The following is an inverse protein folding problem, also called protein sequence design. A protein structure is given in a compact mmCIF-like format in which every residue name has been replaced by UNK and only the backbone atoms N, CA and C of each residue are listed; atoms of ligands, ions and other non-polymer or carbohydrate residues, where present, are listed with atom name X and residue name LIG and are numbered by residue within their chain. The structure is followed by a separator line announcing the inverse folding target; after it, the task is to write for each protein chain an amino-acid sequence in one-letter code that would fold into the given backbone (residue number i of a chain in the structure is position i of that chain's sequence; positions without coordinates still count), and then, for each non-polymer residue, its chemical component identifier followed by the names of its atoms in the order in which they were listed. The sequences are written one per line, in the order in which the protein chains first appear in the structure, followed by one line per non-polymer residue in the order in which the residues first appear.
data_IF_120684321791
#
_entry.id   IF_120684321791
#
_cell.length_a   1.000
_cell.length_b   1.000
_cell.length_c   1.000
_cell.angle_alpha   90.00
_cell.angle_beta   90.00
_cell.angle_gamma   90.00
#
_symmetry.space_group_name_H-M   'P 1'
#
loop_
_entity.id
_entity.type
_entity.pdbx_description
1 polymer ?
#
# COMPACT_ATOMS: atom_id res chain seq x y z
N UNK A 1 -3.77 -21.06 -17.26
CA UNK A 1 -3.62 -21.17 -16.29
C UNK A 1 -2.05 -20.50 -15.29
N UNK A 2 -2.81 -19.07 -15.01
CA UNK A 2 -1.34 -18.24 -14.41
C UNK A 2 -0.83 -18.50 -13.13
N UNK A 3 0.34 -19.39 -13.44
CA UNK A 3 1.36 -19.99 -11.71
C UNK A 3 1.45 -18.58 -11.37
N UNK A 4 0.83 -18.23 -9.87
CA UNK A 4 1.26 -17.21 -9.52
C UNK A 4 2.72 -17.04 -8.58
N UNK A 5 3.78 -17.25 -9.42
CA UNK A 5 5.28 -17.71 -8.65
C UNK A 5 5.61 -17.19 -7.29
N UNK A 6 5.57 -17.99 -5.96
CA UNK A 6 5.78 -17.90 -4.74
C UNK A 6 7.24 -16.96 -5.08
N UNK A 7 7.32 -16.12 -4.34
CA UNK A 7 8.23 -15.11 -4.02
C UNK A 7 9.32 -15.57 -5.08
N UNK A 8 10.03 -15.25 -6.03
CA UNK A 8 11.32 -16.36 -6.44
C UNK A 8 12.34 -15.64 -5.84
N UNK A 9 13.33 -16.68 -5.25
CA UNK A 9 14.23 -16.53 -4.59
C UNK A 9 15.49 -16.59 -5.48
N UNK A 10 16.43 -15.89 -6.59
CA UNK A 10 17.23 -16.09 -7.21
C UNK A 10 19.00 -16.15 -6.46
N UNK A 11 19.99 -16.85 -7.09
CA UNK A 11 21.17 -16.64 -6.92
C UNK A 11 21.62 -15.38 -7.60
N UNK A 12 22.84 -15.00 -6.75
CA UNK A 12 23.52 -13.74 -7.50
C UNK A 12 23.93 -14.47 -9.08
N UNK A 13 24.49 -15.63 -9.10
CA UNK A 13 25.20 -15.91 -10.87
C UNK A 13 23.61 -16.02 -11.71
N UNK A 14 22.49 -16.12 -11.46
CA UNK A 14 21.39 -16.00 -12.02
C UNK A 14 20.79 -14.76 -12.59
N UNK A 15 21.10 -13.54 -11.70
CA UNK A 15 20.82 -12.39 -11.52
C UNK A 15 21.76 -12.00 -12.32
N UNK A 16 22.88 -11.88 -12.06
CA UNK A 16 24.20 -11.43 -13.07
C UNK A 16 23.64 -11.88 -14.59
N UNK A 17 23.52 -13.29 -14.91
CA UNK A 17 22.94 -14.00 -15.88
C UNK A 17 21.87 -12.56 -16.86
N UNK A 18 20.76 -13.03 -15.59
CA UNK A 18 19.83 -12.10 -16.59
C UNK A 18 19.45 -10.77 -17.26
N UNK A 19 20.15 -9.90 -16.56
CA UNK A 19 20.36 -8.40 -16.08
C UNK A 19 22.01 -7.99 -16.99
N UNK A 20 22.82 -9.16 -17.62
CA UNK A 20 24.17 -9.20 -18.50
C UNK A 20 25.37 -7.95 -17.60
N UNK A 21 25.53 -8.64 -16.25
CA UNK A 21 26.30 -7.61 -15.07
C UNK A 21 26.90 -8.57 -14.48
N UNK A 22 28.13 -8.07 -13.98
CA UNK A 22 29.37 -8.89 -13.69
C UNK A 22 28.99 -9.01 -12.13
N UNK A 23 29.73 -10.56 -11.33
CA UNK A 23 28.52 -10.67 -10.26
C UNK A 23 29.39 -9.92 -9.00
N UNK A 24 30.84 -8.95 -9.21
CA UNK A 24 31.38 -7.91 -8.21
C UNK A 24 30.40 -6.52 -8.73
N UNK A 25 29.65 -6.28 -9.14
CA UNK A 25 28.82 -5.10 -9.44
C UNK A 25 27.82 -5.50 -8.44
N UNK A 26 27.03 -6.50 -8.59
CA UNK A 26 26.08 -6.77 -7.64
C UNK A 26 27.11 -6.71 -6.06
N UNK A 27 28.06 -7.77 -6.03
CA UNK A 27 28.55 -7.40 -4.73
C UNK A 27 28.76 -5.96 -3.80
N UNK A 28 29.15 -5.09 -4.80
CA UNK A 28 29.25 -3.49 -4.98
C UNK A 28 28.30 -2.75 -4.46
N UNK A 29 27.46 -3.25 -4.92
CA UNK A 29 25.67 -2.37 -4.69
C UNK A 29 25.22 -3.11 -3.95
N UNK A 30 25.89 -4.60 -2.87
CA UNK A 30 25.40 -4.74 -1.97
C UNK A 30 26.37 -4.08 -0.55
N UNK A 31 27.47 -3.77 -0.74
CA UNK A 31 28.23 -3.04 0.31
C UNK A 31 27.63 -1.83 0.46
N UNK A 32 27.38 -1.36 -0.64
CA UNK A 32 27.08 -0.08 -0.50
C UNK A 32 25.28 -0.20 -0.41
N UNK A 33 25.35 -0.99 0.13
CA UNK A 33 23.70 -0.76 1.14
C UNK A 33 22.66 -0.76 -0.04
N UNK A 34 22.91 -0.48 -1.21
CA UNK A 34 21.70 0.04 -2.17
C UNK A 34 20.67 -1.68 -2.70
N UNK A 35 21.52 -2.77 -2.44
CA UNK A 35 20.72 -3.88 -2.31
C UNK A 35 20.96 -4.76 -1.21
N UNK A 36 19.74 -5.43 -0.49
CA UNK A 36 19.91 -5.86 0.81
C UNK A 36 19.27 -7.53 0.23
N UNK A 37 19.71 -8.10 -0.29
CA UNK A 37 19.51 -10.14 -0.74
C UNK A 37 19.31 -10.56 0.95
N UNK A 38 18.22 -11.47 1.02
CA UNK A 38 17.77 -12.22 2.16
C UNK A 38 19.34 -13.54 2.23
N UNK A 39 19.78 -14.31 3.28
CA UNK A 39 20.32 -15.16 2.84
C UNK A 39 19.59 -16.11 3.81
N UNK A 40 20.17 -17.35 3.00
CA UNK A 40 19.76 -18.72 3.65
C UNK A 40 20.58 -18.86 5.07
N UNK A 41 20.20 -20.21 5.62
CA UNK A 41 21.41 -20.82 6.24
C UNK A 41 22.44 -21.55 6.23
N UNK A 42 22.68 -21.81 5.07
CA UNK A 42 23.85 -21.96 4.43
C UNK A 42 24.75 -21.18 3.65
N UNK A 43 24.42 -19.41 4.34
CA UNK A 43 25.14 -18.04 3.98
C UNK A 43 24.88 -17.98 2.23
N UNK A 44 23.95 -18.29 1.54
CA UNK A 44 23.71 -17.81 0.18
C UNK A 44 22.89 -17.02 -0.03
N UNK A 45 23.50 -16.01 -0.98
CA UNK A 45 22.64 -15.13 -1.24
C UNK A 45 21.62 -15.57 -1.87
N UNK A 46 20.04 -14.60 -1.84
CA UNK A 46 18.97 -14.85 -2.61
C UNK A 46 18.54 -13.42 -2.70
N UNK A 47 18.34 -13.17 -3.63
CA UNK A 47 17.42 -11.97 -4.39
C UNK A 47 15.99 -12.02 -4.30
N UNK A 48 14.93 -11.13 -4.18
CA UNK A 48 13.96 -11.83 -4.21
C UNK A 48 13.23 -10.80 -5.53
N UNK A 49 12.04 -10.61 -5.63
CA UNK A 49 11.52 -10.02 -6.96
C UNK A 49 11.50 -9.12 -6.75
N UNK A 50 11.47 -8.28 -5.42
CA UNK A 50 11.91 -7.24 -5.37
C UNK A 50 12.87 -6.28 -5.48
N UNK A 51 13.79 -7.39 -4.71
CA UNK A 51 15.35 -6.80 -5.08
C UNK A 51 15.48 -6.70 -6.74
N UNK A 52 15.11 -7.49 -7.81
CA UNK A 52 15.42 -7.61 -8.64
C UNK A 52 14.62 -6.05 -9.04
N UNK A 53 13.32 -5.57 -8.83
CA UNK A 53 12.69 -4.27 -9.18
C UNK A 53 13.64 -3.13 -8.92
N UNK A 54 13.95 -3.82 -7.91
CA UNK A 54 15.57 -2.01 -7.11
C UNK A 54 16.69 -2.43 -7.98
N UNK A 55 17.26 -3.55 -8.38
CA UNK A 55 18.45 -3.92 -9.05
C UNK A 55 17.97 -2.99 -10.74
N UNK A 56 16.77 -3.11 -11.43
CA UNK A 56 16.51 -2.59 -12.45
C UNK A 56 16.67 -1.17 -12.38
N UNK A 57 15.88 -0.20 -11.13
CA UNK A 57 15.95 0.66 -11.13
C UNK A 57 17.86 1.46 -10.82
N UNK A 58 18.56 0.65 -10.18
CA UNK A 58 19.39 0.84 -9.86
C UNK A 58 20.85 0.91 -11.40
N UNK A 59 20.03 -0.08 -12.02
CA UNK A 59 20.79 -0.01 -13.51
C UNK A 59 20.50 1.24 -14.27
N UNK A 60 19.81 1.59 -14.33
CA UNK A 60 18.94 2.88 -15.41
C UNK A 60 19.14 3.94 -14.40
N UNK A 61 19.24 4.15 -13.42
CA UNK A 61 20.43 5.48 -12.79
C UNK A 61 21.36 5.32 -13.49
N UNK A 62 22.36 3.86 -13.07
CA UNK A 62 23.83 3.77 -13.91
C UNK A 62 23.67 4.01 -15.58
N UNK A 63 23.21 3.57 -16.03
CA UNK A 63 23.39 3.59 -17.81
C UNK A 63 22.88 4.37 -18.38
N UNK A 64 21.91 4.91 -17.84
CA UNK A 64 20.96 5.83 -18.71
C UNK A 64 21.08 7.78 -18.13
N UNK A 65 21.25 7.63 -16.91
CA UNK A 65 21.64 9.19 -16.34
C UNK A 65 23.14 9.05 -15.83
N UNK A 66 23.81 7.97 -15.77
CA UNK A 66 25.44 8.04 -15.42
C UNK A 66 25.68 8.59 -13.61
N UNK A 67 24.73 8.25 -13.24
CA UNK A 67 24.85 8.68 -11.16
C UNK A 67 25.98 7.48 -11.64
N UNK A 68 26.55 8.23 -10.11
CA UNK A 68 27.39 7.73 -9.17
C UNK A 68 26.54 6.77 -8.26
N UNK A 69 27.22 5.98 -7.64
CA UNK A 69 26.74 5.30 -6.86
C UNK A 69 26.45 5.85 -5.18
N UNK A 70 27.24 7.09 -5.01
CA UNK A 70 26.59 7.86 -4.09
C UNK A 70 25.57 8.15 -4.21
N UNK A 71 24.89 8.75 -5.60
CA UNK A 71 23.78 9.27 -6.18
C UNK A 71 22.78 8.24 -5.85
N UNK A 72 23.26 7.00 -6.61
CA UNK A 72 22.05 6.25 -6.09
C UNK A 72 21.79 5.90 -5.30
N UNK A 73 22.67 6.06 -4.19
CA UNK A 73 21.70 5.79 -2.71
C UNK A 73 21.24 6.69 -2.30
N UNK A 74 21.37 7.81 -2.25
CA UNK A 74 20.64 9.45 -2.05
C UNK A 74 19.28 9.01 -2.85
N UNK A 75 18.98 9.11 -4.15
CA UNK A 75 18.14 8.63 -4.86
C UNK A 75 16.76 7.39 -4.36
N UNK A 76 17.70 6.53 -3.71
CA UNK A 76 17.33 5.73 -3.22
C UNK A 76 16.22 5.77 -1.94
N UNK A 77 16.90 6.33 -1.04
CA UNK A 77 16.49 6.93 -0.34
C UNK A 77 15.72 7.92 -0.01
N UNK A 78 15.69 8.93 -1.03
CA UNK A 78 14.64 10.13 -0.97
C UNK A 78 13.11 9.18 -1.64
N UNK A 79 13.54 7.80 -2.64
CA UNK A 79 12.17 6.92 -3.20
C UNK A 79 11.56 6.71 -1.68
N UNK A 80 12.45 6.04 -1.09
CA UNK A 80 11.89 5.28 0.53
C UNK A 80 11.29 6.40 1.01
N UNK A 81 11.65 7.26 1.32
CA UNK A 81 10.68 8.62 2.11
C UNK A 81 9.91 9.09 1.38
N UNK A 82 9.40 9.45 0.06
CA UNK A 82 8.41 9.92 -0.60
C UNK A 82 7.47 8.52 -0.29
N UNK A 83 7.73 7.02 -0.53
CA UNK A 83 6.83 6.66 -0.68
C UNK A 83 6.19 6.17 0.91
N UNK A 84 7.11 6.53 2.11
CA UNK A 84 6.25 6.79 3.25
C UNK A 84 5.14 7.89 3.36
N UNK A 85 6.04 8.96 3.10
CA UNK A 85 4.89 10.42 3.54
C UNK A 85 3.68 10.22 2.13
N UNK A 86 3.75 9.35 0.99
CA UNK A 86 2.16 8.53 0.29
C UNK A 86 1.75 8.18 0.85
N UNK A 87 1.88 7.25 2.45
CA UNK A 87 1.39 6.28 2.76
C UNK A 87 0.79 6.86 4.14
N UNK A 88 1.46 7.75 4.87
CA UNK A 88 1.05 8.98 5.70
C UNK A 88 0.14 9.29 5.23
N UNK A 89 -0.29 10.35 3.98
CA UNK A 89 -1.08 11.03 3.20
C UNK A 89 -2.80 10.21 3.11
N UNK A 90 -2.09 9.38 2.85
CA UNK A 90 -3.23 7.95 2.14
C UNK A 90 -3.83 7.90 3.66
N UNK A 91 -3.49 7.36 4.49
CA UNK A 91 -3.82 7.07 6.30
C UNK A 91 -4.81 8.31 6.86
N UNK A 92 -3.86 9.18 6.43
CA UNK A 92 -4.94 10.64 6.99
C UNK A 92 -6.23 11.40 6.30
N UNK A 93 -5.71 11.21 4.40
CA UNK A 93 -7.12 11.29 4.11
C UNK A 93 -8.36 10.45 4.08
N UNK A 94 -7.54 8.62 4.39
CA UNK A 94 -8.85 8.00 5.01
C UNK A 94 -9.05 8.19 5.83
N UNK A 95 -8.86 8.28 6.91
CA UNK A 95 -9.39 9.10 8.45
C UNK A 95 -10.15 10.29 8.23
N UNK A 96 -9.89 11.44 7.44
CA UNK A 96 -11.00 12.33 7.22
C UNK A 96 -11.73 11.92 6.54
N UNK A 97 -11.68 10.82 5.55
CA UNK A 97 -13.25 10.52 5.19
C UNK A 97 -13.57 9.59 5.76
N UNK A 98 -13.62 8.88 6.90
CA UNK A 98 -14.48 8.13 7.90
C UNK A 98 -14.75 8.69 8.80
N UNK A 99 -14.28 10.05 9.59
CA UNK A 99 -14.94 11.02 10.03
C UNK A 99 -15.80 11.63 9.66
N UNK A 100 -16.30 12.38 7.97
CA UNK A 100 -16.67 13.15 7.21
C UNK A 100 -18.40 12.09 7.42
N UNK A 101 -17.96 10.93 6.84
CA UNK A 101 -19.02 9.41 6.89
C UNK A 101 -19.94 9.45 8.13
N UNK A 102 -19.24 9.28 9.13
CA UNK A 102 -19.71 9.12 10.75
C UNK A 102 -20.33 10.28 10.90
N UNK A 103 -20.30 11.46 10.94
CA UNK A 103 -20.73 12.74 11.18
C UNK A 103 -22.36 12.62 10.13
N UNK A 104 -21.65 12.48 8.53
CA UNK A 104 -23.01 12.96 7.93
C UNK A 104 -24.54 11.56 8.36
N UNK A 105 -23.40 10.57 8.61
CA UNK A 105 -24.98 8.95 9.08
C UNK A 105 -25.16 9.47 10.62
N UNK A 106 -25.02 10.42 11.42
CA UNK A 106 -25.30 10.72 12.64
C UNK A 106 -26.39 11.94 12.63
N UNK A 107 -26.11 12.33 10.94
CA UNK A 107 -27.15 13.99 11.27
C UNK A 107 -28.42 13.26 10.28
N UNK A 108 -28.01 11.91 9.63
CA UNK A 108 -29.20 11.09 8.75
C UNK A 108 -30.18 10.72 10.12
N UNK A 109 -29.76 10.22 11.17
CA UNK A 109 -30.71 9.22 12.29
C UNK A 109 -30.78 10.01 13.34
N UNK A 110 -31.47 11.00 13.60
CA UNK A 110 -31.35 12.10 14.93
C UNK A 110 -32.27 11.24 15.99
N UNK A 111 -32.61 10.12 15.73
CA UNK A 111 -33.31 9.41 17.13
C UNK A 111 -31.95 8.53 17.95
N UNK A 112 -30.85 8.38 17.18
CA UNK A 112 -29.88 8.17 17.88
C UNK A 112 -28.95 8.63 18.79
N UNK A 113 -28.66 9.92 18.64
CA UNK A 113 -28.31 11.11 19.46
C UNK A 113 -29.11 11.70 21.02
N UNK A 114 -30.32 11.19 20.61
CA UNK A 114 -30.88 11.62 22.00
C UNK A 114 -31.21 11.08 23.38
N UNK A 115 -30.59 11.56 24.91
CA UNK A 115 -31.03 11.11 26.22
C UNK A 115 -32.06 10.87 26.19
N UNK A 116 -33.03 11.47 25.76
CA UNK A 116 -34.59 10.93 26.24
C UNK A 116 -35.47 10.72 25.13
N UNK A 117 -35.63 9.06 24.97
CA UNK A 117 -36.60 8.39 23.72
C UNK A 117 -37.67 9.17 23.87
N UNK A 118 -38.09 10.38 23.02
CA UNK A 118 -39.60 10.21 22.18
C UNK A 118 -39.99 9.52 21.58
N UNK A 119 -40.86 8.25 21.92
CA UNK A 119 -41.84 7.78 21.62
C UNK A 119 -42.87 8.58 20.87
N UNK A 120 -42.46 8.35 19.16
CA UNK A 120 -43.79 9.14 18.52
C UNK A 120 -44.87 8.34 18.84
N UNK A 121 -46.16 8.73 19.19
CA UNK A 121 -47.48 8.42 19.46
C UNK A 121 -47.97 7.75 17.91
N UNK A 122 -48.12 6.36 18.01
CA UNK A 122 -48.69 5.93 16.46
C UNK A 122 -50.46 6.51 16.54
N UNK A 123 -50.56 7.71 15.48
CA UNK A 123 -51.78 8.55 15.47
C UNK A 123 -52.55 6.83 14.66
N UNK A 124 -53.48 6.25 15.31
CA UNK A 124 -54.21 5.46 14.84
C UNK A 124 -55.35 5.83 13.72
N UNK A 125 -55.12 5.36 12.46
CA UNK A 125 -56.15 5.89 11.42
C UNK A 125 -57.94 5.61 12.01
N UNK A 126 -58.53 6.74 12.05
CA UNK A 126 -60.01 7.12 12.45
C UNK A 126 -60.91 5.88 11.68
N UNK A 127 -61.56 4.96 11.93
CA UNK A 127 -62.28 4.49 11.24
C UNK A 127 -63.53 5.14 10.59
N UNK A 128 -63.29 4.71 9.17
CA UNK A 128 -64.27 6.10 7.75
C UNK A 128 -65.70 4.90 8.21
N UNK A 129 -66.58 5.52 8.93
CA UNK A 129 -67.42 5.47 9.12
C UNK A 129 -68.12 5.16 8.04
N UNK A 130 -68.34 4.42 7.01
CA UNK A 130 -69.49 3.84 5.81
C UNK A 130 -70.77 3.65 6.20
N UNK A 131 -71.73 4.66 6.10
CA UNK A 131 -73.10 5.12 5.28
C UNK A 131 -74.24 4.35 6.25
N UNK A 132 -75.45 5.07 5.93
CA UNK A 132 -76.84 5.07 5.55
C UNK A 132 -77.65 4.70 6.42
N UNK A 133 -78.68 5.78 6.55
CA UNK A 133 -80.30 5.14 6.93
C UNK A 133 -80.91 5.76 7.95
N UNK A 134 -81.83 7.10 7.61
CA UNK A 134 -82.75 7.36 7.26
C UNK A 134 -82.62 8.83 6.87
#
# INVERSE_FOLDING_TARGET
MTKRKSKGAYMISAVAEMYGIHPQTLRLYEREGLLKPSRTEGNTRLYTDEDLQRLEFILSLARDLGVNISGMAIILQMRERMEEMQRQIQEFVQYIQQEVLTRASAAADPSKGAIVPVRRPMVAPAPINSGKKR
#
